data_IF_196485215557
#
_entry.id   IF_196485215557
#
_cell.length_a   1.000
_cell.length_b   1.000
_cell.length_c   1.000
_cell.angle_alpha   90.00
_cell.angle_beta   90.00
_cell.angle_gamma   90.00
#
_symmetry.space_group_name_H-M   'P 1'
#
loop_
_entity.id
_entity.type
_entity.pdbx_description
1 polymer ?
#
# COMPACT_ATOMS: atom_id res chain seq x y z
N UNK A 1 11.93 1.79 14.43
CA UNK A 1 10.82 2.07 13.94
C UNK A 1 10.50 1.22 12.42
N UNK A 2 9.70 0.58 12.58
CA UNK A 2 9.89 -0.36 11.23
C UNK A 2 9.07 -0.34 10.46
N UNK A 3 9.39 0.08 8.80
CA UNK A 3 8.69 -0.20 7.70
C UNK A 3 8.04 -0.97 6.94
N UNK A 4 7.08 -1.49 7.09
CA UNK A 4 6.57 -2.95 6.49
C UNK A 4 6.21 -2.22 4.91
N UNK A 5 7.04 -2.93 4.18
CA UNK A 5 6.50 -3.03 2.82
C UNK A 5 4.85 -4.20 2.59
N UNK A 6 4.01 -3.56 2.53
CA UNK A 6 2.52 -3.89 2.95
C UNK A 6 1.99 -4.54 1.85
N UNK A 7 2.82 -5.18 0.93
CA UNK A 7 2.30 -5.27 -0.47
C UNK A 7 2.58 -7.23 -0.44
N UNK A 8 3.17 -7.69 0.78
CA UNK A 8 2.83 -9.05 0.98
C UNK A 8 1.63 -9.73 0.84
N UNK A 9 0.64 -9.91 0.39
CA UNK A 9 -0.68 -10.23 0.71
C UNK A 9 -0.28 -12.18 0.75
N UNK A 10 -0.68 -12.93 2.08
CA UNK A 10 -0.55 -13.68 1.98
C UNK A 10 -1.16 -14.71 1.62
N UNK A 11 -0.59 -15.91 0.74
CA UNK A 11 -1.04 -17.20 0.35
C UNK A 11 -1.07 -18.35 0.82
N UNK A 12 -0.21 -18.18 2.36
CA UNK A 12 0.31 -19.02 3.01
C UNK A 12 -0.76 -20.12 4.06
N UNK A 13 -1.86 -19.64 4.14
CA UNK A 13 -2.67 -19.89 4.83
C UNK A 13 -3.98 -21.09 3.88
N UNK A 14 -4.17 -21.40 2.67
CA UNK A 14 -4.60 -22.19 1.53
C UNK A 14 -4.17 -23.52 1.31
N UNK A 15 -2.38 -23.56 1.77
CA UNK A 15 -2.04 -24.88 1.95
C UNK A 15 -2.70 -26.01 3.01
N UNK A 16 -2.90 -25.78 4.15
CA UNK A 16 -3.24 -26.80 5.16
C UNK A 16 -4.89 -27.30 5.34
N UNK A 17 -5.57 -26.74 4.44
CA UNK A 17 -6.93 -26.93 5.01
C UNK A 17 -7.68 -27.78 3.30
N UNK A 18 -6.70 -28.44 2.58
CA UNK A 18 -8.16 -28.98 1.55
C UNK A 18 -7.56 -30.65 1.48
N UNK A 19 -7.85 -31.62 2.49
CA UNK A 19 -8.57 -32.64 2.09
C UNK A 19 -9.48 -32.63 1.06
N UNK A 20 -9.54 -33.20 0.07
CA UNK A 20 -10.83 -32.46 -0.89
C UNK A 20 -11.61 -34.13 -0.76
N UNK A 21 -12.90 -33.44 -0.79
CA UNK A 21 -14.05 -34.43 -1.57
C UNK A 21 -14.25 -34.11 -3.08
N UNK A 22 -14.40 -34.93 -3.95
CA UNK A 22 -14.59 -34.79 -5.50
C UNK A 22 -15.72 -33.54 -5.82
N UNK A 23 -16.46 -33.22 -5.25
CA UNK A 23 -17.20 -32.11 -5.44
C UNK A 23 -16.39 -30.66 -5.45
N UNK A 24 -15.39 -30.29 -4.79
CA UNK A 24 -14.43 -29.32 -4.45
C UNK A 24 -13.59 -28.89 -5.88
N UNK A 25 -13.51 -30.23 -6.73
CA UNK A 25 -12.23 -30.02 -8.21
C UNK A 25 -12.44 -28.72 -9.11
N UNK A 26 -13.33 -27.95 -8.80
CA UNK A 26 -13.49 -26.96 -9.37
C UNK A 26 -13.07 -25.53 -8.71
N UNK A 27 -13.38 -25.46 -7.38
CA UNK A 27 -13.08 -24.85 -6.31
C UNK A 27 -11.16 -24.36 -6.03
N UNK A 28 -11.03 -25.79 -6.10
CA UNK A 28 -9.52 -25.97 -6.25
C UNK A 28 -8.65 -25.24 -7.24
N UNK A 29 -9.04 -25.69 -8.51
CA UNK A 29 -9.41 -24.67 -9.79
C UNK A 29 -8.77 -23.48 -9.54
N UNK A 30 -9.87 -22.82 -9.20
CA UNK A 30 -9.94 -21.46 -8.98
C UNK A 30 -8.94 -21.04 -8.42
N UNK A 31 -8.84 -21.60 -7.10
CA UNK A 31 -7.87 -21.10 -5.63
C UNK A 31 -6.57 -21.22 -6.43
N UNK A 32 -6.29 -22.56 -7.07
CA UNK A 32 -4.78 -22.58 -7.76
C UNK A 32 -4.85 -21.42 -8.33
N UNK A 33 -5.76 -21.37 -9.30
CA UNK A 33 -5.55 -19.69 -10.12
C UNK A 33 -5.35 -18.39 -10.23
N UNK A 34 -6.05 -18.45 -8.83
CA UNK A 34 -5.82 -17.22 -8.05
C UNK A 34 -4.42 -16.98 -7.61
N UNK A 35 -3.47 -18.28 -6.67
CA UNK A 35 -2.40 -18.22 -6.57
C UNK A 35 -1.50 -17.62 -7.51
N UNK A 36 -1.51 -18.43 -8.47
CA UNK A 36 -0.74 -18.54 -9.96
C UNK A 36 -0.64 -17.43 -10.72
N UNK A 37 -1.81 -16.43 -10.41
CA UNK A 37 -1.93 -15.27 -10.68
C UNK A 37 -1.46 -14.04 -10.26
N UNK A 38 -1.94 -14.34 -8.42
CA UNK A 38 -0.92 -13.21 -7.70
C UNK A 38 0.57 -13.36 -7.81
N UNK A 39 1.08 -14.39 -8.26
CA UNK A 39 2.61 -15.34 -8.19
C UNK A 39 2.85 -14.61 -9.24
N UNK A 40 2.60 -14.26 -10.09
CA UNK A 40 2.68 -13.87 -11.54
C UNK A 40 2.80 -12.17 -11.57
N UNK A 41 1.87 -11.47 -10.41
CA UNK A 41 2.00 -10.28 -10.19
C UNK A 41 3.42 -10.20 -9.74
N UNK A 42 3.81 -10.55 -8.73
CA UNK A 42 4.56 -10.63 -7.36
C UNK A 42 6.61 -11.23 -7.99
N UNK A 43 6.52 -12.16 -9.09
CA UNK A 43 7.37 -12.85 -9.38
C UNK A 43 8.78 -11.85 -10.39
N UNK A 44 9.91 -11.66 -8.87
CA UNK A 44 11.35 -11.87 -9.26
C UNK A 44 12.00 -11.19 -8.02
N UNK A 45 12.31 -11.86 -7.40
CA UNK A 45 13.51 -12.79 -6.21
C UNK A 45 14.54 -11.58 -5.87
N UNK A 46 14.98 -11.59 -4.56
CA UNK A 46 15.29 -11.78 -3.29
C UNK A 46 16.12 -10.84 -2.35
N UNK A 47 15.94 -11.36 -1.15
CA UNK A 47 16.40 -11.32 0.37
C UNK A 47 17.35 -10.74 1.01
N UNK A 48 17.64 -10.44 2.24
CA UNK A 48 17.43 -10.35 3.21
C UNK A 48 17.46 -8.99 4.02
N UNK A 49 16.67 -9.34 5.64
CA UNK A 49 16.86 -9.20 7.34
C UNK A 49 17.92 -8.20 7.55
N UNK A 50 16.93 -7.13 8.34
CA UNK A 50 17.45 -6.37 9.66
C UNK A 50 16.64 -5.12 9.55
N UNK A 51 16.63 -4.50 10.95
CA UNK A 51 15.95 -3.36 11.34
C UNK A 51 16.42 -1.71 10.75
N UNK A 52 15.14 -1.17 10.40
CA UNK A 52 15.83 0.19 10.07
C UNK A 52 15.60 1.55 11.30
N UNK A 53 16.58 1.94 11.80
CA UNK A 53 16.55 3.10 12.49
C UNK A 53 16.97 4.48 12.27
N UNK A 54 16.01 5.23 11.48
CA UNK A 54 16.48 6.80 10.63
C UNK A 54 17.17 7.21 11.63
N UNK A 55 16.30 7.40 13.37
CA UNK A 55 17.19 8.43 14.24
C UNK A 55 18.47 8.31 14.47
N UNK A 56 19.07 7.34 14.21
CA UNK A 56 21.16 7.75 14.94
C UNK A 56 21.55 7.87 13.89
N UNK A 57 21.19 8.14 12.33
CA UNK A 57 21.61 8.46 11.31
C UNK A 57 22.14 9.78 11.53
N UNK A 58 21.29 10.68 11.69
CA UNK A 58 21.08 12.14 11.89
C UNK A 58 21.90 13.25 12.65
N UNK A 59 21.71 11.67 14.23
CA UNK A 59 23.08 12.34 15.33
C UNK A 59 24.56 12.27 14.71
N UNK A 60 24.24 11.21 14.50
CA UNK A 60 26.26 10.79 13.75
C UNK A 60 26.32 11.72 13.03
N UNK A 61 25.52 12.51 12.30
CA UNK A 61 26.13 13.47 11.06
C UNK A 61 26.60 14.88 11.36
N UNK A 62 25.83 15.34 12.88
CA UNK A 62 25.87 16.65 13.58
C UNK A 62 27.27 16.19 14.21
N UNK A 63 27.38 15.40 14.84
CA UNK A 63 29.13 15.13 15.30
C UNK A 63 30.30 14.75 15.00
N UNK A 64 30.71 15.13 13.50
CA UNK A 64 31.95 14.48 12.46
C UNK A 64 31.62 15.78 11.98
N UNK A 65 32.82 16.55 12.11
CA UNK A 65 33.44 17.79 10.85
C UNK A 65 33.88 17.00 10.05
N UNK A 66 33.52 17.13 8.75
CA UNK A 66 33.61 16.65 7.15
C UNK A 66 35.35 17.12 7.02
N UNK A 67 35.89 16.38 6.65
CA UNK A 67 37.39 16.39 5.97
C UNK A 67 37.33 16.18 4.22
N UNK A 68 36.88 16.87 3.86
CA UNK A 68 36.69 16.68 1.89
C UNK A 68 38.24 16.43 1.41
N UNK A 69 38.11 14.92 1.05
CA UNK A 69 38.79 14.37 -0.26
C UNK A 69 38.49 14.91 -1.71
N UNK A 70 38.89 15.40 -2.09
CA UNK A 70 38.76 15.38 -3.66
C UNK A 70 38.93 14.16 -4.74
N UNK A 71 38.56 13.71 -5.45
CA UNK A 71 39.14 12.89 -6.26
C UNK A 71 37.79 12.73 -7.24
N UNK A 72 38.17 13.48 -8.30
CA UNK A 72 37.61 13.54 -9.81
C UNK A 72 37.60 12.30 -10.49
N UNK A 73 36.09 12.25 -10.31
CA UNK A 73 36.16 10.56 -11.87
C UNK A 73 34.15 11.40 -12.52
N UNK A 74 34.15 11.42 -13.65
CA UNK A 74 32.66 12.13 -13.48
C UNK A 74 31.97 11.42 -14.35
N UNK A 75 31.04 10.33 -14.02
CA UNK A 75 29.89 9.79 -14.90
C UNK A 75 29.19 10.94 -15.59
N UNK A 76 28.49 10.86 -16.57
CA UNK A 76 27.89 11.91 -17.32
C UNK A 76 26.62 11.76 -16.60
N UNK A 77 26.51 12.85 -16.22
CA UNK A 77 24.56 13.16 -15.64
C UNK A 77 23.74 13.14 -16.73
N UNK A 78 22.85 12.13 -16.55
CA UNK A 78 21.38 11.54 -17.39
C UNK A 78 20.64 12.66 -16.14
N UNK A 79 20.14 13.27 -17.62
CA UNK A 79 19.30 14.65 -16.50
C UNK A 79 17.68 13.43 -16.35
N UNK A 80 17.59 13.17 -15.25
CA UNK A 80 16.72 12.41 -14.36
C UNK A 80 15.43 13.41 -14.28
N UNK A 81 14.66 13.41 -15.77
CA UNK A 81 13.65 14.33 -15.80
C UNK A 81 12.32 13.72 -14.62
N UNK A 82 12.48 14.17 -13.09
CA UNK A 82 11.38 13.76 -12.10
C UNK A 82 10.12 13.87 -12.76
N UNK A 83 9.62 12.76 -12.44
CA UNK A 83 7.85 12.55 -12.93
C UNK A 83 7.05 14.12 -11.79
N UNK A 84 6.47 14.91 -12.72
CA UNK A 84 5.65 15.65 -12.01
C UNK A 84 4.86 15.95 -11.14
N UNK A 85 5.56 16.40 -9.80
CA UNK A 85 4.69 16.16 -8.35
C UNK A 85 3.54 17.67 -8.79
N UNK A 86 2.11 17.27 -8.84
CA UNK A 86 1.14 18.47 -9.06
C UNK A 86 0.63 18.25 -8.12
N UNK A 87 -0.02 19.99 -7.63
CA UNK A 87 -0.99 20.22 -6.68
C UNK A 87 -2.50 19.82 -7.05
N UNK A 88 -3.02 18.43 -6.57
CA UNK A 88 -4.46 18.70 -7.11
C UNK A 88 -5.61 19.80 -7.36
N UNK A 89 -6.22 19.18 -8.25
CA UNK A 89 -6.79 20.43 -8.58
C UNK A 89 -8.14 20.61 -8.40
N UNK A 90 -8.10 22.07 -7.93
CA UNK A 90 -9.68 22.41 -7.71
C UNK A 90 -9.84 22.52 -5.85
N UNK A 91 -10.00 23.52 -5.17
CA UNK A 91 -10.10 23.40 -3.58
C UNK A 91 -10.95 22.49 -2.80
N UNK A 92 -12.18 21.95 -3.35
CA UNK A 92 -13.15 20.89 -3.51
C UNK A 92 -12.98 19.52 -3.60
N UNK A 93 -11.57 19.31 -4.47
CA UNK A 93 -11.46 18.44 -4.42
C UNK A 93 -9.81 17.40 -3.38
N UNK A 94 -8.92 18.92 -2.67
CA UNK A 94 -8.31 18.50 -1.90
C UNK A 94 -8.42 17.86 -0.43
N UNK A 95 -9.65 18.55 0.19
CA UNK A 95 -10.31 17.80 1.19
C UNK A 95 -11.16 16.50 1.06
N UNK A 96 -11.06 16.17 -0.10
CA UNK A 96 -11.78 14.74 -0.11
C UNK A 96 -11.43 13.72 -0.74
N UNK A 97 -11.87 12.02 -0.34
CA UNK A 97 -10.81 10.85 -0.68
C UNK A 97 -11.18 10.78 -2.15
N UNK A 98 -12.38 11.36 -2.95
CA UNK A 98 -12.59 11.49 -4.50
C UNK A 98 -13.17 9.58 -4.60
N UNK A 99 -13.82 9.56 -3.72
CA UNK A 99 -14.71 7.96 -3.68
C UNK A 99 -15.57 7.73 -4.79
N UNK A 100 -16.37 8.87 -5.57
CA UNK A 100 -16.99 8.96 -6.38
C UNK A 100 -16.28 9.22 -8.42
N UNK A 101 -14.71 9.07 -7.62
CA UNK A 101 -13.67 9.23 -9.04
C UNK A 101 -14.37 8.23 -10.22
N UNK A 102 -14.54 8.38 -11.40
CA UNK A 102 -14.81 7.75 -12.64
C UNK A 102 -14.18 6.93 -12.89
N UNK A 103 -13.74 4.98 -12.66
CA UNK A 103 -13.44 4.59 -12.87
C UNK A 103 -13.27 3.45 -14.35
N UNK A 104 -13.30 3.97 -16.01
CA UNK A 104 -13.04 3.39 -17.03
C UNK A 104 -13.10 2.27 -17.23
N UNK A 105 -13.29 1.44 -18.18
CA UNK A 105 -13.35 0.02 -18.51
C UNK A 105 -11.02 -0.34 -18.28
N UNK A 106 -10.47 -1.18 -18.53
CA UNK A 106 -9.54 -1.30 -17.72
C UNK A 106 -8.94 -0.55 -16.65
N UNK A 107 -9.31 0.38 -16.28
CA UNK A 107 -8.72 0.97 -15.26
C UNK A 107 -8.97 0.02 -13.65
N UNK A 108 -9.06 1.31 -12.92
CA UNK A 108 -8.86 0.60 -10.96
C UNK A 108 -8.89 2.04 -10.52
N UNK A 109 -9.23 1.95 -9.26
CA UNK A 109 -9.12 2.63 -8.27
C UNK A 109 -9.12 1.81 -6.68
N UNK A 110 -8.31 2.88 -5.83
CA UNK A 110 -7.97 2.14 -4.38
C UNK A 110 -7.83 3.05 -3.76
N UNK A 111 -8.12 3.04 -2.46
CA UNK A 111 -7.85 3.38 -1.17
C UNK A 111 -7.30 2.78 -0.09
N UNK A 112 -6.08 3.45 0.34
CA UNK A 112 -5.54 2.52 0.98
C UNK A 112 -4.94 2.95 2.08
N UNK A 113 -5.31 2.39 3.37
CA UNK A 113 -4.77 2.81 4.54
C UNK A 113 -4.26 2.00 5.61
N UNK A 114 -3.16 2.56 6.18
CA UNK A 114 -2.44 1.63 7.07
C UNK A 114 -2.08 1.79 8.72
N UNK A 115 -2.21 0.89 9.34
CA UNK A 115 -1.78 1.83 10.57
C UNK A 115 -0.81 0.52 11.71
N UNK A 116 0.08 1.30 12.66
CA UNK A 116 1.03 0.58 13.37
C UNK A 116 0.59 0.83 14.44
N UNK A 117 0.44 0.15 15.39
CA UNK A 117 0.02 0.39 17.19
C UNK A 117 1.20 0.97 17.41
N UNK A 118 1.19 2.00 18.90
CA UNK A 118 2.31 2.86 19.21
C UNK A 118 3.64 1.23 20.02
N UNK A 119 2.92 0.45 20.46
CA UNK A 119 3.63 -0.74 20.74
C UNK A 119 4.75 -1.50 19.54
N UNK A 120 4.03 -0.88 18.14
CA UNK A 120 5.02 -1.75 17.28
C UNK A 120 4.63 -2.86 16.86
N UNK A 121 3.45 -3.92 17.91
CA UNK A 121 3.33 -5.20 17.70
C UNK A 121 2.64 -5.47 16.76
N UNK A 122 1.33 -4.56 16.34
CA UNK A 122 0.43 -4.71 15.64
C UNK A 122 0.42 -3.94 14.13
N UNK A 123 -0.01 -4.32 13.69
CA UNK A 123 -0.64 -3.75 12.00
C UNK A 123 -1.61 -3.99 11.31
N UNK A 124 -2.09 -2.68 10.98
CA UNK A 124 -3.41 -3.23 9.70
C UNK A 124 -3.46 -2.22 8.63
N UNK A 125 -3.61 -3.01 7.58
CA UNK A 125 -4.08 -2.36 6.14
C UNK A 125 -5.18 -2.94 5.57
N UNK A 126 -6.09 -1.70 5.28
CA UNK A 126 -7.35 -1.70 4.56
C UNK A 126 -7.80 -1.11 3.61
N UNK A 127 -8.12 -1.85 2.18
CA UNK A 127 -8.03 -1.42 1.02
C UNK A 127 -9.23 -1.66 0.15
N UNK A 128 -10.17 -0.39 0.03
CA UNK A 128 -11.21 -0.54 -0.87
C UNK A 128 -10.53 -0.16 -2.12
N UNK A 129 -11.28 -1.22 -3.15
CA UNK A 129 -11.28 -1.55 -4.46
C UNK A 129 -12.43 -0.77 -5.38
N UNK A 130 -12.16 -0.40 -6.77
CA UNK A 130 -13.07 -0.60 -7.76
C UNK A 130 -11.88 -0.61 -8.85
N UNK A 131 -12.44 -2.04 -9.35
CA UNK A 131 -11.98 -2.54 -10.50
C UNK A 131 -10.45 -3.32 -9.71
N UNK A 132 -10.51 -3.99 -9.10
CA UNK A 132 -9.34 -4.81 -7.83
C UNK A 132 -8.47 -5.57 -9.25
N UNK A 133 -7.18 -4.85 -8.33
CA UNK A 133 -6.05 -5.09 -9.64
C UNK A 133 -5.69 -7.11 -9.09
N UNK A 134 -5.93 -7.55 -7.92
CA UNK A 134 -5.93 -8.75 -7.26
C UNK A 134 -7.23 -9.41 -8.11
N UNK A 135 -8.25 -9.32 -8.51
CA UNK A 135 -9.06 -10.02 -8.96
C UNK A 135 -8.52 -10.60 -10.11
N UNK A 136 -8.76 -12.31 -10.32
CA UNK A 136 -8.49 -12.96 -11.20
C UNK A 136 -9.65 -12.84 -12.31
N UNK A 137 -11.09 -12.57 -11.94
CA UNK A 137 -12.25 -12.56 -12.43
C UNK A 137 -12.27 -11.16 -13.61
N UNK A 138 -11.45 -9.99 -12.81
CA UNK A 138 -11.51 -8.72 -13.24
C UNK A 138 -10.51 -8.89 -14.50
N UNK A 139 -9.51 -9.63 -14.31
CA UNK A 139 -8.54 -9.83 -15.31
C UNK A 139 -9.49 -10.51 -16.57
N UNK A 140 -9.91 -11.65 -16.12
CA UNK A 140 -10.37 -12.73 -17.20
C UNK A 140 -11.64 -12.32 -17.97
N UNK A 141 -12.32 -11.07 -17.73
CA UNK A 141 -13.72 -10.40 -18.23
C UNK A 141 -13.43 -9.42 -18.72
N UNK A 142 -11.48 -9.49 -19.22
CA UNK A 142 -10.78 -8.63 -20.17
C UNK A 142 -11.10 -7.06 -19.97
N UNK A 143 -11.38 -6.97 -17.98
CA UNK A 143 -11.66 -5.46 -17.05
C UNK A 143 -12.57 -4.48 -17.56
N UNK A 144 -13.75 -5.33 -18.55
CA UNK A 144 -14.63 -4.51 -18.61
C UNK A 144 -15.49 -3.32 -18.00
N UNK A 145 -15.77 -4.23 -17.05
CA UNK A 145 -16.49 -3.33 -15.81
C UNK A 145 -16.00 -3.40 -14.62
N UNK A 146 -15.43 -2.01 -13.83
CA UNK A 146 -14.65 -2.20 -12.60
C UNK A 146 -15.27 -2.13 -11.58
N UNK A 147 -16.71 -1.66 -11.82
CA UNK A 147 -17.56 -1.70 -10.88
C UNK A 147 -18.20 -2.94 -10.27
N UNK A 148 -17.99 -3.85 -11.29
CA UNK A 148 -18.50 -5.55 -11.10
C UNK A 148 -17.33 -6.35 -10.27
N UNK A 149 -16.17 -5.63 -10.04
CA UNK A 149 -15.26 -6.29 -9.13
C UNK A 149 -14.57 -5.30 -7.76
N UNK A 150 -15.32 -5.56 -7.35
CA UNK A 150 -15.17 -4.36 -6.08
C UNK A 150 -14.63 -4.92 -4.55
N UNK A 151 -14.04 -4.73 -4.23
CA UNK A 151 -13.98 -5.56 -2.70
C UNK A 151 -13.31 -4.42 -1.27
N UNK A 152 -13.45 -4.76 -0.42
CA UNK A 152 -12.68 -4.13 0.47
C UNK A 152 -12.05 -5.06 1.53
N UNK A 153 -10.92 -5.18 1.41
CA UNK A 153 -10.06 -6.24 2.02
C UNK A 153 -9.06 -5.46 3.32
N UNK A 154 -9.03 -6.51 4.31
CA UNK A 154 -8.84 -6.28 5.34
C UNK A 154 -7.33 -7.08 5.78
N UNK A 155 -6.19 -6.59 6.23
CA UNK A 155 -5.10 -7.55 6.57
C UNK A 155 -4.40 -7.36 7.63
N UNK A 156 -4.26 -7.97 9.09
CA UNK A 156 -3.99 -7.96 10.15
C UNK A 156 -2.24 -8.59 10.39
N UNK A 157 -1.96 -7.81 11.17
CA UNK A 157 -0.43 -8.20 11.46
C UNK A 157 0.03 -8.38 12.55
N UNK A 158 0.54 -9.58 12.92
CA UNK A 158 0.36 -9.91 14.79
C UNK A 158 -0.06 -10.91 15.30
N UNK A 159 -0.37 -11.18 16.63
CA UNK A 159 -0.87 -11.99 17.23
C UNK A 159 -2.43 -11.98 17.24
N UNK A 160 -3.09 -12.78 16.41
CA UNK A 160 -4.36 -13.00 16.15
C UNK A 160 -4.67 -12.27 14.72
N UNK A 161 -3.33 -11.99 13.96
CA UNK A 161 -3.84 -11.77 12.56
C UNK A 161 -4.80 -12.65 11.54
N UNK A 162 -5.32 -11.85 10.44
CA UNK A 162 -6.50 -12.03 9.39
C UNK A 162 -6.40 -11.52 8.57
N UNK A 163 -6.88 -12.35 7.56
CA UNK A 163 -7.09 -11.50 6.54
C UNK A 163 -8.45 -11.57 5.98
N UNK A 164 -8.98 -11.31 5.19
CA UNK A 164 -10.28 -10.71 4.49
C UNK A 164 -10.09 -10.53 2.60
N UNK A 165 -10.91 -10.78 2.06
CA UNK A 165 -10.92 -10.17 0.61
C UNK A 165 -12.14 -11.03 -0.10
N UNK A 166 -13.28 -10.21 -0.07
CA UNK A 166 -14.45 -10.88 -0.56
C UNK A 166 -15.16 -10.01 -1.44
N UNK A 167 -14.88 -10.49 -3.07
CA UNK A 167 -15.43 -9.88 -3.95
C UNK A 167 -16.44 -9.60 -4.27
N UNK A 168 -17.09 -8.92 -4.73
CA UNK A 168 -18.46 -7.96 -4.86
C UNK A 168 -18.88 -7.75 -6.38
N UNK A 169 -20.02 -7.90 -7.20
CA UNK A 169 -20.24 -7.28 -8.10
C UNK A 169 -21.10 -5.73 -7.79
N UNK A 170 -21.19 -4.77 -8.81
CA UNK A 170 -21.61 -3.49 -8.92
C UNK A 170 -23.15 -3.33 -8.13
N UNK A 171 -24.26 -4.02 -8.11
CA UNK A 171 -25.00 -4.36 -6.37
C UNK A 171 -25.00 -3.85 -5.28
N UNK A 172 -23.52 -4.68 -5.22
CA UNK A 172 -23.00 -4.38 -3.28
C UNK A 172 -22.56 -3.18 -3.43
N UNK A 173 -22.17 -2.00 -4.81
CA UNK A 173 -21.01 -0.97 -4.42
C UNK A 173 -22.55 0.20 -3.98
N UNK A 174 -21.93 1.34 -3.42
CA UNK A 174 -22.90 2.56 -3.21
C UNK A 174 -21.38 3.34 -3.24
N UNK A 175 -21.23 4.45 -3.32
CA UNK A 175 -20.27 5.84 -3.14
C UNK A 175 -21.03 6.85 -3.81
N UNK A 176 -20.28 7.96 -2.99
CA UNK A 176 -20.25 9.15 -3.09
C UNK A 176 -19.03 10.08 -3.02
N UNK A 177 -18.79 11.02 -3.03
CA UNK A 177 -18.01 12.10 -2.74
C UNK A 177 -17.18 11.78 -1.09
N UNK A 178 -18.06 11.17 -0.56
CA UNK A 178 -17.92 10.74 0.77
C UNK A 178 -17.85 9.39 1.26
N UNK A 179 -18.29 8.65 0.72
CA UNK A 179 -18.11 7.25 0.96
C UNK A 179 -18.15 6.55 -0.21
N UNK A 180 -17.47 5.32 0.16
CA UNK A 180 -17.55 4.01 -0.37
C UNK A 180 -17.82 2.94 0.42
N UNK A 181 -18.99 2.48 -0.06
CA UNK A 181 -19.64 0.71 0.20
C UNK A 181 -19.50 0.05 -0.27
N UNK A 182 -19.33 -1.21 -0.88
CA UNK A 182 -18.68 -2.31 -0.54
C UNK A 182 -19.49 -3.61 0.48
N UNK A 183 -21.00 -4.00 -0.26
CA UNK A 183 -21.39 -4.94 0.76
C UNK A 183 -21.61 -4.30 1.93
N UNK A 184 -21.41 -5.32 3.24
CA UNK A 184 -21.63 -4.75 4.59
C UNK A 184 -20.66 -3.50 4.89
N UNK A 185 -19.17 -3.52 3.94
CA UNK A 185 -18.05 -2.93 4.63
C UNK A 185 -18.20 -1.36 4.29
N UNK A 186 -17.45 -0.54 4.81
CA UNK A 186 -17.72 1.09 3.95
C UNK A 186 -16.85 1.73 4.35
N UNK A 187 -15.90 2.81 3.72
CA UNK A 187 -15.23 4.10 4.29
C UNK A 187 -15.83 4.87 4.19
N UNK A 188 -16.62 6.01 5.48
CA UNK A 188 -17.04 7.03 5.65
C UNK A 188 -16.29 8.55 5.69
N UNK A 189 -16.02 9.49 4.69
CA UNK A 189 -15.17 10.45 5.10
C UNK A 189 -15.97 11.61 5.90
N UNK A 190 -15.73 11.93 7.01
CA UNK A 190 -16.57 12.83 7.96
C UNK A 190 -15.69 13.83 7.96
N UNK A 191 -15.76 14.95 7.15
CA UNK A 191 -15.36 16.38 7.10
C UNK A 191 -13.40 16.26 7.15
N UNK A 192 -12.85 15.90 8.69
CA UNK A 192 -11.91 15.63 9.17
C UNK A 192 -11.51 14.53 9.71
N UNK A 193 -11.89 13.15 9.50
CA UNK A 193 -11.68 12.06 9.45
C UNK A 193 -12.30 11.08 8.99
N UNK A 194 -11.79 9.50 8.73
CA UNK A 194 -12.23 8.51 8.32
C UNK A 194 -12.52 7.85 8.99
N UNK A 195 -13.87 6.99 9.05
CA UNK A 195 -14.31 5.59 9.44
C UNK A 195 -14.69 4.91 8.26
N UNK A 196 -13.89 3.91 9.44
CA UNK A 196 -13.84 2.27 8.17
C UNK A 196 -14.58 1.27 9.19
N UNK A 197 -15.89 1.22 8.81
CA UNK A 197 -16.73 -0.17 9.09
C UNK A 197 -16.35 -1.42 8.10
N UNK A 198 -16.17 -2.33 8.72
CA UNK A 198 -15.68 -3.48 8.24
C UNK A 198 -16.64 -5.09 8.46
N UNK A 199 -17.55 -5.82 8.07
CA UNK A 199 -17.84 -7.13 8.04
C UNK A 199 -17.68 -7.65 7.60
N UNK A 200 -16.55 -8.59 6.97
CA UNK A 200 -15.75 -9.27 5.83
C UNK A 200 -15.52 -11.08 7.04
N UNK A 201 -15.25 -11.85 5.97
CA UNK A 201 -15.05 -13.19 5.96
C UNK A 201 -13.84 -13.34 5.86
N UNK A 202 -12.64 -13.91 7.05
CA UNK A 202 -11.86 -13.91 6.74
C UNK A 202 -11.54 -15.73 6.34
N UNK A 203 -10.17 -15.97 5.40
CA UNK A 203 -9.31 -16.71 5.12
C UNK A 203 -7.67 -16.58 5.80
N UNK A 204 -7.50 -17.78 6.29
CA UNK A 204 -7.75 -19.27 6.27
C UNK A 204 -8.30 -19.71 7.28
N UNK A 205 -9.16 -18.65 8.60
CA UNK A 205 -9.32 -19.14 9.61
C UNK A 205 -10.92 -18.95 9.96
N UNK A 206 -11.76 -18.82 8.89
CA UNK A 206 -13.12 -18.91 8.39
C UNK A 206 -13.75 -18.33 9.76
N UNK A 207 -13.62 -17.45 9.97
CA UNK A 207 -14.66 -16.29 11.07
C UNK A 207 -14.62 -15.27 10.54
N UNK A 208 -15.61 -14.21 11.00
CA UNK A 208 -15.73 -13.11 10.40
C UNK A 208 -15.38 -12.37 11.03
N UNK A 209 -14.80 -11.23 10.98
CA UNK A 209 -14.08 -10.02 11.02
C UNK A 209 -14.53 -8.85 11.15
N UNK A 210 -14.95 -8.10 12.58
CA UNK A 210 -15.92 -7.11 12.37
C UNK A 210 -15.73 -6.33 13.24
N UNK A 211 -15.17 -4.95 12.34
CA UNK A 211 -14.76 -3.79 13.73
C UNK A 211 -14.32 -2.37 12.95
N UNK A 212 -13.90 -1.59 13.83
CA UNK A 212 -14.43 0.08 13.08
C UNK A 212 -12.50 0.37 13.40
N UNK A 213 -12.43 1.01 12.31
CA UNK A 213 -10.87 1.63 12.04
C UNK A 213 -11.27 3.15 11.97
N UNK A 214 -10.82 4.30 12.40
CA UNK A 214 -10.82 5.71 12.58
C UNK A 214 -9.67 5.81 12.29
N UNK A 215 -8.97 7.00 10.97
CA UNK A 215 -8.31 7.34 11.11
C UNK A 215 -8.27 9.08 10.82
N UNK A 216 -7.47 9.67 11.63
CA UNK A 216 -7.42 10.95 11.71
C UNK A 216 -6.04 11.95 11.30
N UNK A 217 -6.16 12.67 10.30
CA UNK A 217 -5.07 13.12 9.69
C UNK A 217 -4.68 14.15 10.35
N UNK A 218 -3.34 14.37 10.54
CA UNK A 218 -2.69 15.40 11.05
C UNK A 218 -2.79 16.86 10.39
N UNK A 219 -2.45 16.40 8.64
CA UNK A 219 -3.18 17.28 7.79
C UNK A 219 -3.68 16.35 6.52
N UNK A 220 -4.25 17.55 5.68
CA UNK A 220 -4.60 16.90 3.99
C UNK A 220 -3.52 17.10 3.08
N UNK A 221 -2.92 15.72 2.33
CA UNK A 221 -2.14 16.78 1.55
C UNK A 221 -2.63 17.35 0.30
N UNK A 222 -1.82 18.01 -0.49
CA UNK A 222 -2.69 19.00 -1.63
C UNK A 222 -1.57 18.09 -3.00
N UNK A 223 -0.75 17.14 -2.48
CA UNK A 223 -0.13 16.63 -3.91
C UNK A 223 -0.75 15.27 -4.10
N UNK A 224 -0.25 15.32 -6.03
CA UNK A 224 -0.72 13.94 -6.68
C UNK A 224 0.50 13.92 -7.49
N UNK A 225 0.71 12.54 -7.46
CA UNK A 225 2.07 12.46 -8.13
C UNK A 225 1.75 11.14 -9.33
N UNK A 226 1.98 11.54 -10.49
CA UNK A 226 2.34 10.94 -12.03
C UNK A 226 2.80 9.88 -11.95
N UNK A 227 2.73 8.74 -12.04
CA UNK A 227 4.00 7.26 -11.96
C UNK A 227 4.07 6.87 -13.36
N UNK A 228 3.18 7.85 -14.60
CA UNK A 228 3.62 7.56 -15.83
C UNK A 228 4.00 8.89 -16.61
N UNK A 229 4.48 9.00 -17.51
CA UNK A 229 4.29 10.15 -18.43
C UNK A 229 2.80 11.12 -18.97
N UNK A 230 1.99 9.63 -19.60
CA UNK A 230 0.50 9.82 -19.94
C UNK A 230 -0.20 10.28 -18.93
N UNK A 231 0.18 10.17 -17.33
CA UNK A 231 -1.21 10.10 -16.40
C UNK A 231 -2.22 9.05 -16.30
N UNK A 232 -1.74 7.93 -17.21
CA UNK A 232 -2.44 6.95 -17.08
C UNK A 232 -2.60 6.10 -15.41
N UNK A 233 -1.51 6.64 -14.44
CA UNK A 233 -1.31 6.03 -13.17
C UNK A 233 -1.10 7.25 -12.30
N UNK A 234 -1.91 7.37 -11.53
CA UNK A 234 -1.72 8.36 -10.12
C UNK A 234 -1.91 7.41 -8.71
N UNK A 235 -1.11 8.39 -8.36
CA UNK A 235 -0.65 8.06 -6.61
C UNK A 235 -1.27 9.52 -6.13
N UNK A 236 -2.27 9.44 -4.84
CA UNK A 236 -2.22 10.44 -4.23
C UNK A 236 -2.12 10.22 -2.57
N UNK A 237 -1.00 10.81 -2.15
CA UNK A 237 -0.73 10.30 -0.85
C UNK A 237 -1.90 11.81 0.06
N UNK A 238 -3.03 11.20 0.86
CA UNK A 238 -4.26 11.85 0.91
C UNK A 238 -3.91 12.41 2.40
N UNK A 239 -3.61 11.44 3.30
CA UNK A 239 -3.22 11.61 4.12
C UNK A 239 -1.85 11.32 4.85
N UNK A 240 -0.76 11.60 4.84
CA UNK A 240 0.66 11.03 4.85
C UNK A 240 0.71 10.50 6.60
N UNK A 241 0.42 11.58 7.13
CA UNK A 241 0.47 11.27 8.70
C UNK A 241 -0.80 11.24 9.23
N UNK A 242 -1.05 10.40 10.01
CA UNK A 242 -2.35 10.35 10.95
C UNK A 242 -2.28 10.16 12.42
N UNK A 243 -3.10 10.17 13.07
CA UNK A 243 -3.42 8.70 14.03
C UNK A 243 -4.66 7.79 13.99
N UNK A 244 -4.05 6.64 13.76
CA UNK A 244 -5.17 5.98 13.83
C UNK A 244 -5.65 5.12 15.20
N UNK A 245 -6.81 4.63 15.14
CA UNK A 245 -8.01 4.43 16.02
C UNK A 245 -8.40 3.14 15.73
N UNK A 246 -8.18 1.67 16.09
CA UNK A 246 -8.46 0.47 15.75
C UNK A 246 -9.21 -0.11 17.36
N UNK A 247 -10.84 -0.61 16.55
CA UNK A 247 -11.17 -1.62 17.57
C UNK A 247 -12.44 -2.91 16.66
N UNK A 248 -11.73 -3.95 16.91
CA UNK A 248 -12.18 -5.03 15.85
C UNK A 248 -12.23 -5.90 17.29
N UNK A 249 -14.03 -6.46 17.17
CA UNK A 249 -14.09 -7.59 18.13
C UNK A 249 -13.52 -9.06 18.40
N UNK A 250 -13.08 -9.09 16.44
CA UNK A 250 -12.50 -10.48 16.90
C UNK A 250 -11.30 -10.12 15.50
N UNK A 251 -9.99 -10.87 16.54
CA UNK A 251 -9.81 -11.22 17.65
C UNK A 251 -9.88 -10.59 19.11
N UNK A 252 -10.71 -9.56 18.90
CA UNK A 252 -10.40 -8.69 19.91
C UNK A 252 -9.62 -7.61 20.02
N UNK A 253 -8.89 -7.01 19.41
CA UNK A 253 -8.13 -5.46 18.55
C UNK A 253 -8.55 -4.49 19.24
N UNK A 254 -8.38 -4.01 20.27
CA UNK A 254 -8.11 -2.35 20.73
C UNK A 254 -6.75 -1.54 20.46
N UNK A 255 -6.45 -0.49 20.25
CA UNK A 255 -5.23 0.03 19.90
C UNK A 255 -5.06 1.17 19.00
N UNK A 256 -4.41 2.31 19.45
CA UNK A 256 -4.07 2.96 18.57
C UNK A 256 -2.11 3.53 18.21
N UNK A 257 -2.28 4.19 17.53
CA UNK A 257 -0.79 4.65 16.90
C UNK A 257 -0.62 5.20 15.63
N UNK A 258 -0.01 4.74 14.49
CA UNK A 258 0.86 6.03 13.43
C UNK A 258 -0.43 5.36 12.38
N UNK A 259 -1.56 5.83 12.08
CA UNK A 259 -2.23 5.95 10.75
C UNK A 259 -1.38 6.31 9.49
N UNK A 260 -1.99 6.67 8.15
CA UNK A 260 -1.65 6.78 6.53
C UNK A 260 -2.32 6.45 5.51
N UNK A 261 -2.93 7.45 4.95
CA UNK A 261 -4.16 7.15 4.19
C UNK A 261 -3.98 7.64 2.73
N UNK A 262 -3.86 6.92 1.62
CA UNK A 262 -3.14 6.78 0.36
C UNK A 262 -4.87 6.77 -0.64
N UNK A 263 -4.87 7.18 -2.25
CA UNK A 263 -5.13 6.51 -2.96
C UNK A 263 -4.85 6.34 -4.56
N UNK A 264 -4.51 5.62 -5.50
CA UNK A 264 -4.27 5.14 -6.13
C UNK A 264 -5.28 5.25 -7.33
N UNK A 265 -5.02 5.58 -8.91
CA UNK A 265 -6.26 6.07 -9.94
C UNK A 265 -5.62 5.23 -11.12
N UNK A 266 -5.67 4.34 -11.83
CA UNK A 266 -5.52 4.18 -12.94
C UNK A 266 -6.14 4.32 -14.16
N UNK A 267 -6.18 4.52 -15.40
CA UNK A 267 -6.84 4.42 -16.66
C UNK A 267 -6.56 2.85 -17.21
N UNK A 268 -5.29 2.15 -17.01
CA UNK A 268 -5.02 0.77 -17.82
C UNK A 268 -4.29 0.49 -16.62
N UNK A 269 -4.62 -1.28 -17.21
CA UNK A 269 -3.95 -2.16 -16.26
C UNK A 269 -2.99 -2.24 -15.79
N UNK A 270 -2.64 -2.36 -14.50
CA UNK A 270 -1.03 -2.27 -14.15
C UNK A 270 0.14 -2.93 -14.90
N UNK A 271 -0.67 -4.51 -14.76
CA UNK A 271 0.65 -5.48 -15.35
C UNK A 271 0.96 -5.01 -16.69
N UNK A 272 0.07 -4.16 -17.54
CA UNK A 272 0.93 -4.12 -18.84
C UNK A 272 1.52 -2.76 -18.75
N UNK A 273 1.46 -2.00 -18.00
CA UNK A 273 2.63 -0.74 -17.41
C UNK A 273 3.51 -0.91 -16.66
N UNK A 274 3.69 -1.80 -15.70
CA UNK A 274 4.52 -2.08 -14.89
C UNK A 274 4.92 -3.30 -15.10
N UNK A 275 6.36 -3.52 -14.57
CA UNK A 275 7.08 -4.94 -14.13
C UNK A 275 7.22 -4.78 -12.52
N UNK A 276 7.60 -4.38 -12.00
CA UNK A 276 7.76 -4.14 -11.20
C UNK A 276 7.34 -2.71 -9.93
N UNK A 277 6.83 -2.53 -8.70
CA UNK A 277 6.98 -1.27 -7.79
C UNK A 277 7.37 -1.95 -6.10
N UNK A 278 7.69 -0.83 -5.63
CA UNK A 278 7.51 -0.91 -3.96
C UNK A 278 7.06 0.26 -3.79
N UNK A 279 6.38 0.41 -2.38
CA UNK A 279 5.98 1.66 -1.79
C UNK A 279 6.23 1.20 -0.30
N UNK A 280 7.06 1.97 0.33
CA UNK A 280 7.29 1.92 2.00
C UNK A 280 6.72 3.87 2.79
N UNK A 281 6.78 3.49 3.54
CA UNK A 281 6.54 4.72 4.93
C UNK A 281 7.57 4.40 6.04
N UNK A 282 8.05 5.52 6.54
CA UNK A 282 8.64 5.71 7.87
C UNK A 282 8.33 6.15 8.88
N UNK A 283 7.73 6.43 10.05
CA UNK A 283 7.01 7.72 10.44
C UNK A 283 8.27 7.98 11.21
N UNK A 284 8.71 9.43 11.50
CA UNK A 284 9.97 9.50 13.13
C UNK A 284 9.08 10.63 13.33
N UNK A 285 9.89 11.44 14.41
CA UNK A 285 10.02 12.78 14.69
C UNK A 285 9.37 13.55 14.09
N UNK A 286 10.13 14.07 12.83
CA UNK A 286 10.58 14.90 12.29
C UNK A 286 8.99 15.13 11.13
N UNK A 287 8.01 13.84 10.93
CA UNK A 287 7.18 13.69 10.55
C UNK A 287 7.74 11.77 9.35
N UNK A 288 6.64 11.88 8.31
CA UNK A 288 7.06 10.52 7.56
C UNK A 288 7.48 10.59 6.34
N UNK A 289 8.41 10.40 6.26
CA UNK A 289 9.36 9.63 4.75
C UNK A 289 8.68 8.45 3.82
N UNK A 290 8.05 9.02 2.70
CA UNK A 290 7.50 8.13 1.80
C UNK A 290 8.27 8.27 0.53
N UNK A 291 8.49 6.51 0.16
CA UNK A 291 9.29 6.49 -1.03
C UNK A 291 8.13 5.22 -1.77
N UNK A 292 8.07 5.58 -3.22
CA UNK A 292 7.74 5.10 -4.08
C UNK A 292 8.36 4.53 -5.39
N UNK A 293 8.83 3.50 -5.80
CA UNK A 293 9.48 2.85 -6.67
C UNK A 293 8.88 2.33 -7.53
N UNK A 294 8.96 2.39 -9.10
CA UNK A 294 8.18 1.61 -10.06
C UNK A 294 9.55 1.81 -11.16
N UNK A 295 9.26 0.23 -11.57
CA UNK A 295 9.91 0.17 -12.79
C UNK A 295 8.50 -0.11 -14.11
N UNK A 296 8.03 0.86 -14.98
CA UNK A 296 7.40 0.74 -16.31
C UNK A 296 8.02 0.14 -17.05
N UNK A 297 7.51 -0.32 -18.09
CA UNK A 297 7.73 -1.40 -19.08
C UNK A 297 8.66 -0.47 -20.11
N UNK A 298 7.99 0.54 -20.63
CA UNK A 298 7.74 1.65 -21.35
C UNK A 298 9.16 2.81 -20.96
N UNK A 299 8.97 2.97 -19.63
CA UNK A 299 9.50 4.38 -19.59
C UNK A 299 10.61 3.97 -18.80
N UNK A 300 11.54 4.96 -18.31
CA UNK A 300 12.38 4.94 -17.15
C UNK A 300 11.63 4.78 -15.95
N UNK A 301 12.85 4.46 -14.89
CA UNK A 301 12.03 3.71 -13.58
C UNK A 301 11.91 5.29 -12.78
N UNK A 302 10.76 5.12 -12.02
CA UNK A 302 9.94 5.71 -11.31
C UNK A 302 10.60 5.69 -9.56
N UNK A 303 11.18 7.06 -9.16
CA UNK A 303 11.66 6.70 -8.13
C UNK A 303 11.21 8.40 -7.32
N UNK A 304 10.44 8.18 -6.53
CA UNK A 304 9.25 9.30 -5.46
C UNK A 304 9.97 9.25 -3.63
N UNK A 305 10.77 9.82 -3.78
CA UNK A 305 11.08 10.08 -2.33
C UNK A 305 10.77 11.93 -1.56
N UNK A 306 9.65 11.64 -0.66
CA UNK A 306 9.12 12.47 0.06
C UNK A 306 9.33 12.62 1.72
N UNK A 307 9.48 13.78 2.09
CA UNK A 307 9.03 13.61 3.88
C UNK A 307 7.93 14.79 3.36
N UNK A 308 7.24 14.28 4.48
CA UNK A 308 6.04 14.83 4.47
C UNK A 308 5.85 15.78 6.21
N UNK A 309 6.13 16.62 6.46
CA UNK A 309 6.92 17.28 8.15
C UNK A 309 5.38 17.22 8.75
N UNK A 310 5.74 17.37 10.01
CA UNK A 310 4.21 17.62 11.30
C UNK A 310 3.74 18.74 10.78
N UNK A 311 4.50 19.70 10.45
CA UNK A 311 3.54 20.99 10.03
C UNK A 311 2.65 21.29 8.53
N UNK A 312 3.07 19.88 8.08
CA UNK A 312 2.53 19.84 6.56
C UNK A 312 3.12 20.05 5.14
N UNK A 313 4.71 20.46 5.58
CA UNK A 313 5.13 21.11 4.48
C UNK A 313 5.96 19.85 3.98
N UNK A 314 6.03 19.63 2.44
CA UNK A 314 6.50 18.34 1.75
C UNK A 314 7.72 18.49 1.52
N UNK A 315 8.59 18.07 1.53
CA UNK A 315 10.17 18.44 0.66
C UNK A 315 10.21 16.73 0.11
N UNK A 316 11.02 16.99 -1.12
CA UNK A 316 11.90 16.07 -1.88
C UNK A 316 12.81 15.59 -1.24
N UNK A 317 13.28 14.53 -1.21
CA UNK A 317 14.44 14.19 -0.81
C UNK A 317 15.00 13.51 -2.05
N UNK A 318 16.12 14.03 -2.23
CA UNK A 318 17.23 14.18 -3.41
C UNK A 318 18.18 12.93 -3.73
N UNK A 319 18.36 12.84 -2.28
CA UNK A 319 19.08 11.51 -1.95
C UNK A 319 18.70 10.28 -0.99
N UNK A 320 17.34 9.83 -1.44
CA UNK A 320 17.25 8.34 -0.56
C UNK A 320 17.82 7.31 -0.14
N UNK A 321 17.86 6.88 0.82
CA UNK A 321 18.69 5.63 1.02
C UNK A 321 18.96 4.73 -0.02
N UNK A 322 19.54 3.71 -0.46
CA UNK A 322 19.39 2.70 -1.03
C UNK A 322 18.36 1.17 -0.65
N UNK A 323 18.31 0.79 -2.01
CA UNK A 323 16.99 -0.33 -1.86
C UNK A 323 17.78 -1.46 -1.41
N UNK A 324 17.20 -1.90 -0.31
CA UNK A 324 17.47 -2.89 0.63
C UNK A 324 16.88 -4.50 0.12
N UNK A 325 17.53 -5.49 -0.17
CA UNK A 325 16.61 -6.84 -0.15
C UNK A 325 16.10 -7.08 0.89
N UNK A 326 14.60 -7.35 1.17
CA UNK A 326 13.79 -8.18 2.13
C UNK A 326 14.10 -9.63 1.95
N UNK A 327 13.99 -10.76 3.23
CA UNK A 327 13.72 -11.86 2.99
C UNK A 327 12.45 -12.56 1.93
N UNK A 328 13.14 -13.58 1.25
CA UNK A 328 11.89 -13.91 0.23
C UNK A 328 10.59 -14.50 1.10
N UNK A 329 9.19 -14.41 0.34
CA UNK A 329 8.37 -14.85 0.49
C UNK A 329 8.48 -16.61 0.20
N UNK A 330 7.45 -17.10 0.87
CA UNK A 330 7.18 -18.41 0.75
C UNK A 330 7.32 -18.78 -1.04
N UNK A 331 6.49 -17.76 -1.52
CA UNK A 331 6.07 -17.36 -3.08
C UNK A 331 7.55 -16.93 -3.70
N UNK A 332 8.62 -16.75 -3.24
CA UNK A 332 9.20 -16.38 -4.29
C UNK A 332 9.43 -14.94 -4.44
N UNK A 333 8.85 -14.17 -4.09
CA UNK A 333 8.59 -13.21 -4.65
C UNK A 333 9.93 -11.70 -3.68
N UNK A 334 10.31 -10.82 -5.13
CA UNK A 334 11.75 -10.18 -4.75
C UNK A 334 10.57 -9.29 -3.96
N UNK A 335 11.47 -9.14 -3.18
CA UNK A 335 10.90 -7.46 -2.34
C UNK A 335 12.05 -6.95 -2.12
N UNK A 336 11.66 -5.31 -1.67
CA UNK A 336 12.90 -4.56 -1.18
C UNK A 336 11.98 -3.36 -0.64
N UNK A 337 13.42 -2.52 0.17
CA UNK A 337 12.88 -1.21 1.07
C UNK A 337 13.72 -0.98 0.71
N UNK A 338 13.79 0.47 1.27
CA UNK A 338 14.92 1.54 1.19
C UNK A 338 15.23 1.26 2.83
N UNK A 339 16.64 1.35 2.99
CA UNK A 339 17.42 1.20 3.92
C UNK A 339 18.99 2.03 4.15
N UNK A 340 19.47 2.53 4.84
CA UNK A 340 20.61 3.00 5.35
C UNK A 340 21.10 1.88 5.14
N UNK A 341 22.75 2.10 4.85
CA UNK A 341 23.91 0.77 4.41
C UNK A 341 24.18 0.41 5.43
N UNK A 342 24.38 1.27 6.34
CA UNK A 342 24.67 -0.32 7.57
C UNK A 342 23.37 -0.57 8.36
N UNK A 343 22.31 -0.71 8.07
CA UNK A 343 20.87 -1.33 8.50
C UNK A 343 20.48 -2.40 7.56
N UNK A 344 20.16 -3.28 8.63
CA UNK A 344 19.48 -4.29 7.96
C UNK A 344 17.78 -4.05 8.06
N UNK A 345 17.03 -4.29 7.69
CA UNK A 345 16.03 -4.22 8.08
C UNK A 345 15.16 -5.28 8.72
N UNK A 346 14.70 -5.43 9.17
CA UNK A 346 14.22 -6.11 10.05
C UNK A 346 12.16 -6.62 10.05
N UNK A 347 11.89 -7.83 9.27
CA UNK A 347 10.59 -8.30 8.88
C UNK A 347 9.95 -8.79 10.61
N UNK A 348 8.59 -8.15 10.68
CA UNK A 348 8.32 -8.46 11.85
C UNK A 348 7.42 -9.84 11.76
N UNK A 349 6.67 -9.76 10.12
CA UNK A 349 6.24 -10.99 9.96
C UNK A 349 5.72 -10.87 8.77
N UNK A 350 5.17 -11.75 7.86
CA UNK A 350 5.02 -11.95 6.53
C UNK A 350 3.82 -13.12 7.10
N UNK A 351 2.71 -12.52 6.26
CA UNK A 351 1.51 -13.26 5.72
C UNK A 351 1.26 -14.02 4.56
#
# INVERSE_FOLDING_TARGET
MQGNNIFDFGVNGLKNGFKTNRRNANYSKGVRAIISWLSRFALRKNTPRNKLNIYETEKQKQDKGFAVSRRRNTPRSGNSHGMPIRKACGRNDIERPKFDIDVKPNGYAWWYVDGISSDGNKAISIIGFIGSVFSPWYYWSKRKDPQNHVCINVAMYGKGWRWTMTERGKKKLKRNQNMLKVGPSSFNWNKDHLIINFDEYSIPHFDNVKGTVKIIPKFISEIECNLLSDNSHVWRPFSPISKIEVDINKPGWQWEGHGYFDANFGSSALEKDFSYWTWGRFPTDKGSYTFYDAIPRKEESVNIALLFKNNGKIEKILNPPDKANLSRSLWLVKRETRSDINFKPKQIKQI
#
